data_IF_993347668633
#
_entry.id   IF_993347668633
#
_cell.length_a   1.000
_cell.length_b   1.000
_cell.length_c   1.000
_cell.angle_alpha   90.00
_cell.angle_beta   90.00
_cell.angle_gamma   90.00
#
_symmetry.space_group_name_H-M   'P 1'
#
loop_
_entity.id
_entity.type
_entity.pdbx_description
1 polymer ?
#
# COMPACT_ATOMS: atom_id res chain seq x y z
N UNK A 1 -12.15 -22.94 -2.84
CA UNK A 1 -11.68 -21.87 -3.79
C UNK A 1 -10.56 -22.91 -4.43
N UNK A 2 -10.19 -24.27 -4.34
CA UNK A 2 -10.03 -25.17 -5.53
C UNK A 2 -10.97 -25.53 -5.99
N UNK A 3 -12.03 -25.84 -5.75
CA UNK A 3 -13.54 -26.21 -6.95
C UNK A 3 -13.86 -25.08 -7.94
N UNK A 4 -13.90 -24.31 -7.51
CA UNK A 4 -14.12 -22.88 -8.10
C UNK A 4 -13.05 -22.76 -9.24
N UNK A 5 -11.53 -23.18 -9.50
CA UNK A 5 -10.87 -23.24 -10.30
C UNK A 5 -10.64 -24.06 -10.75
N UNK A 6 -11.41 -25.47 -10.13
CA UNK A 6 -11.79 -26.42 -11.62
C UNK A 6 -13.06 -26.50 -11.92
N UNK A 7 -14.10 -25.57 -11.36
CA UNK A 7 -15.06 -25.63 -11.96
C UNK A 7 -15.15 -25.39 -13.69
N UNK A 8 -14.52 -24.76 -14.57
CA UNK A 8 -14.52 -24.45 -15.37
C UNK A 8 -13.57 -25.19 -16.38
N UNK A 9 -13.65 -25.86 -17.59
CA UNK A 9 -13.27 -26.22 -18.68
C UNK A 9 -12.79 -25.46 -20.12
N UNK A 10 -12.01 -25.21 -20.43
CA UNK A 10 -11.99 -25.56 -22.31
C UNK A 10 -10.85 -26.02 -22.68
N UNK A 11 -11.10 -26.44 -23.81
CA UNK A 11 -10.35 -27.02 -25.29
C UNK A 11 -9.20 -26.11 -25.34
N UNK A 12 -9.45 -24.77 -25.51
CA UNK A 12 -8.19 -23.73 -25.49
C UNK A 12 -7.69 -23.86 -24.35
N UNK A 13 -6.14 -23.84 -23.88
CA UNK A 13 -5.63 -23.74 -22.46
C UNK A 13 -5.47 -22.41 -22.49
N UNK A 14 -5.46 -21.18 -23.13
CA UNK A 14 -5.65 -19.38 -23.04
C UNK A 14 -7.26 -19.09 -22.11
N UNK A 15 -8.54 -19.45 -22.95
CA UNK A 15 -9.44 -19.66 -22.55
C UNK A 15 -9.59 -20.21 -21.21
N UNK A 16 -9.05 -21.60 -20.87
CA UNK A 16 -9.39 -22.05 -19.41
C UNK A 16 -8.95 -21.55 -18.54
N UNK A 17 -7.34 -20.88 -18.61
CA UNK A 17 -6.68 -20.30 -18.14
C UNK A 17 -7.49 -19.12 -17.38
N UNK A 18 -8.09 -18.17 -18.32
CA UNK A 18 -8.61 -16.79 -18.29
C UNK A 18 -9.78 -17.33 -17.23
N UNK A 19 -11.08 -18.43 -18.13
CA UNK A 19 -12.11 -19.06 -17.17
C UNK A 19 -12.01 -19.49 -16.14
N UNK A 20 -11.38 -20.42 -15.67
CA UNK A 20 -10.52 -20.09 -14.31
C UNK A 20 -10.19 -19.33 -13.03
N UNK A 21 -9.83 -18.44 -13.51
CA UNK A 21 -9.83 -16.93 -12.97
C UNK A 21 -10.79 -16.00 -12.35
N UNK A 22 -11.62 -16.09 -13.88
CA UNK A 22 -12.50 -15.61 -13.48
C UNK A 22 -13.88 -16.23 -12.64
N UNK A 23 -13.75 -17.57 -12.84
CA UNK A 23 -14.38 -18.20 -11.47
C UNK A 23 -14.13 -18.02 -10.22
N UNK A 24 -12.74 -18.20 -9.89
CA UNK A 24 -11.61 -18.32 -8.94
C UNK A 24 -12.53 -16.71 -8.31
N UNK A 25 -11.93 -15.71 -8.96
CA UNK A 25 -12.16 -14.29 -8.12
C UNK A 25 -13.84 -14.04 -8.30
N UNK A 26 -14.76 -14.52 -9.29
CA UNK A 26 -16.29 -14.50 -8.70
C UNK A 26 -16.20 -14.88 -7.28
N UNK A 27 -15.61 -16.09 -7.06
CA UNK A 27 -15.85 -16.74 -5.68
C UNK A 27 -15.30 -16.02 -4.61
N UNK A 28 -14.22 -16.14 -4.87
CA UNK A 28 -13.68 -15.11 -3.78
C UNK A 28 -14.38 -13.75 -3.25
N UNK A 29 -14.42 -12.74 -4.53
CA UNK A 29 -15.32 -11.54 -4.05
C UNK A 29 -16.85 -11.60 -3.44
N UNK A 30 -17.64 -13.13 -3.73
CA UNK A 30 -18.70 -13.93 -2.63
C UNK A 30 -18.14 -13.67 -1.32
N UNK A 31 -17.19 -14.76 -1.50
CA UNK A 31 -16.32 -15.01 0.06
C UNK A 31 -16.30 -13.62 1.25
N UNK A 32 -15.15 -12.98 0.43
CA UNK A 32 -14.84 -11.91 0.77
C UNK A 32 -16.68 -11.00 1.16
N UNK A 33 -17.18 -10.63 0.46
CA UNK A 33 -18.89 -9.96 0.87
C UNK A 33 -19.58 -10.78 2.01
N UNK A 34 -19.05 -11.68 2.10
CA UNK A 34 -20.06 -12.66 3.69
C UNK A 34 -19.12 -12.87 4.68
N UNK A 35 -17.51 -12.55 4.30
CA UNK A 35 -17.19 -12.74 5.52
C UNK A 35 -16.57 -11.81 6.51
N UNK A 36 -15.86 -10.53 5.07
CA UNK A 36 -15.58 -9.06 5.61
C UNK A 36 -17.10 -8.15 5.48
N UNK A 37 -17.51 -8.17 4.59
CA UNK A 37 -18.88 -7.30 4.52
C UNK A 37 -18.18 -5.87 3.93
N UNK A 38 -19.60 -4.99 4.50
CA UNK A 38 -18.51 -3.39 4.02
C UNK A 38 -17.92 -3.22 5.29
N UNK A 39 -16.79 -3.09 5.06
CA UNK A 39 -15.52 -2.33 5.32
C UNK A 39 -15.95 -0.85 6.39
N UNK A 40 -16.47 -0.28 4.71
CA UNK A 40 -16.69 1.56 5.27
C UNK A 40 -17.92 1.97 6.11
N UNK A 41 -18.86 0.92 6.20
CA UNK A 41 -19.90 1.13 7.22
C UNK A 41 -19.23 0.49 8.25
N UNK A 42 -18.78 -0.61 8.75
CA UNK A 42 -17.96 -0.95 9.94
C UNK A 42 -17.27 0.16 10.66
N UNK A 43 -16.32 0.57 9.61
CA UNK A 43 -15.52 2.34 10.12
C UNK A 43 -16.31 3.19 10.84
N UNK A 44 -17.42 3.70 9.99
CA UNK A 44 -18.10 4.36 10.36
C UNK A 44 -19.21 4.26 11.47
N UNK A 45 -19.59 2.70 11.63
CA UNK A 45 -20.31 2.23 13.22
C UNK A 45 -19.59 2.51 14.22
N UNK A 46 -17.85 1.88 13.85
CA UNK A 46 -16.88 2.43 14.95
C UNK A 46 -16.79 3.37 15.37
N UNK A 47 -16.42 4.32 14.35
CA UNK A 47 -16.26 6.29 14.68
C UNK A 47 -16.73 6.45 15.22
N UNK A 48 -18.72 6.51 15.17
CA UNK A 48 -19.21 6.81 15.89
C UNK A 48 -19.76 6.22 17.28
N UNK A 49 -19.52 5.02 17.83
CA UNK A 49 -19.11 4.77 18.70
C UNK A 49 -18.28 5.68 19.78
N UNK A 50 -16.88 5.50 19.12
CA UNK A 50 -15.60 6.51 19.80
C UNK A 50 -16.29 8.07 19.73
N UNK A 51 -16.86 8.58 18.89
CA UNK A 51 -17.37 10.24 19.40
C UNK A 51 -18.18 10.04 20.12
N UNK A 52 -19.08 8.76 20.81
CA UNK A 52 -20.05 8.75 21.89
C UNK A 52 -19.34 9.13 23.32
N UNK A 53 -18.58 8.02 23.25
CA UNK A 53 -17.23 7.75 24.32
C UNK A 53 -16.51 9.34 24.42
N UNK A 54 -16.20 9.48 23.76
CA UNK A 54 -15.64 10.77 23.10
C UNK A 54 -15.96 12.16 24.12
N UNK A 55 -17.29 12.43 23.64
CA UNK A 55 -18.52 13.28 24.22
C UNK A 55 -18.77 12.71 25.60
N UNK A 56 -18.70 11.50 26.07
CA UNK A 56 -19.04 10.97 27.54
C UNK A 56 -17.56 11.40 28.31
N UNK A 57 -16.74 11.38 28.05
CA UNK A 57 -15.75 11.68 28.44
C UNK A 57 -14.99 13.20 29.31
N UNK A 58 -16.07 14.15 28.12
CA UNK A 58 -16.27 15.51 28.21
C UNK A 58 -16.77 15.80 29.62
N UNK A 59 -17.78 15.15 29.92
CA UNK A 59 -19.17 15.45 30.66
C UNK A 59 -18.85 14.67 32.02
N UNK A 60 -17.97 13.10 31.99
CA UNK A 60 -17.74 12.26 33.13
C UNK A 60 -16.61 11.37 33.17
N UNK A 61 -16.06 10.89 33.84
CA UNK A 61 -15.27 9.67 34.17
C UNK A 61 -15.83 8.44 33.07
N UNK A 62 -15.54 7.63 32.46
CA UNK A 62 -15.89 6.74 31.90
C UNK A 62 -15.61 5.29 33.20
N UNK A 63 -16.46 4.34 33.06
CA UNK A 63 -16.52 3.10 33.99
C UNK A 63 -15.65 2.33 33.76
N UNK A 64 -14.91 1.63 34.35
CA UNK A 64 -13.93 0.44 33.74
C UNK A 64 -14.37 -0.71 32.75
N UNK A 65 -16.00 -0.58 32.61
CA UNK A 65 -16.23 -1.51 31.56
C UNK A 65 -16.56 -0.59 30.24
N UNK A 66 -16.97 0.78 30.68
CA UNK A 66 -16.89 1.33 28.77
C UNK A 66 -15.10 1.57 28.43
N UNK A 67 -14.45 1.85 29.77
CA UNK A 67 -13.05 1.87 28.89
C UNK A 67 -12.81 0.34 28.29
N UNK A 68 -12.88 -0.27 28.58
CA UNK A 68 -12.86 -1.81 28.21
C UNK A 68 -13.02 -1.97 27.06
N UNK A 69 -14.98 -1.36 26.48
CA UNK A 69 -15.13 -1.54 25.12
C UNK A 69 -15.14 -0.82 24.70
N UNK A 70 -14.47 0.57 24.76
CA UNK A 70 -13.78 1.75 23.79
C UNK A 70 -12.13 0.77 23.35
N UNK A 71 -12.28 0.39 24.07
CA UNK A 71 -10.74 -0.03 23.74
C UNK A 71 -10.70 -1.47 22.86
N UNK A 72 -11.59 -2.55 22.93
CA UNK A 72 -12.40 -3.05 22.05
C UNK A 72 -12.59 -2.73 20.89
N UNK A 73 -13.36 -1.25 20.85
CA UNK A 73 -13.90 -0.95 19.22
C UNK A 73 -12.91 -0.05 19.11
N UNK A 74 -12.01 0.94 19.63
CA UNK A 74 -10.74 1.53 18.85
C UNK A 74 -9.56 0.58 18.39
N UNK A 75 -9.05 -0.65 18.73
CA UNK A 75 -8.78 -2.26 18.11
C UNK A 75 -9.38 -2.92 17.09
N UNK A 76 -10.77 -2.53 16.73
CA UNK A 76 -11.18 -3.12 15.84
C UNK A 76 -11.59 -1.93 14.82
N UNK A 77 -10.98 -1.06 14.97
CA UNK A 77 -11.71 0.05 14.40
C UNK A 77 -9.93 0.33 13.32
N UNK A 78 -8.99 0.19 14.09
CA UNK A 78 -7.59 0.21 13.45
C UNK A 78 -7.33 -0.93 12.27
N UNK A 79 -7.99 -2.02 12.85
CA UNK A 79 -7.76 -3.29 12.19
C UNK A 79 -8.38 -3.22 10.99
N UNK A 80 -9.53 -2.63 10.81
CA UNK A 80 -10.88 -1.96 9.61
C UNK A 80 -10.36 -0.94 9.26
N UNK A 81 -9.37 0.09 9.33
CA UNK A 81 -8.89 1.51 8.76
C UNK A 81 -7.35 0.71 7.91
N UNK A 82 -6.90 -0.21 8.53
CA UNK A 82 -5.82 -0.59 8.03
C UNK A 82 -6.60 -1.40 6.90
N UNK A 83 -7.23 -2.51 6.87
CA UNK A 83 -7.98 -3.21 5.58
C UNK A 83 -8.03 -2.23 4.49
N UNK A 84 -8.78 -1.29 4.94
CA UNK A 84 -9.42 -0.20 3.60
C UNK A 84 -8.45 0.56 3.22
N UNK A 85 -7.06 0.72 3.72
CA UNK A 85 -5.95 1.22 3.56
C UNK A 85 -5.68 -0.12 2.29
N UNK A 86 -5.59 -1.05 2.67
CA UNK A 86 -4.74 -2.35 1.96
C UNK A 86 -5.61 -2.44 0.70
N UNK A 87 -7.17 -2.56 1.00
CA UNK A 87 -7.91 -2.46 -0.31
C UNK A 87 -8.04 -1.50 -1.50
N UNK A 88 -7.83 -0.03 -0.77
CA UNK A 88 -7.84 1.51 -1.60
C UNK A 88 -6.50 1.25 -2.01
N UNK A 89 -5.22 0.60 -1.97
CA UNK A 89 -3.58 0.47 -2.66
C UNK A 89 -3.98 -0.42 -4.05
N UNK A 90 -4.71 -2.22 -3.66
CA UNK A 90 -4.99 -2.45 -4.47
C UNK A 90 -5.94 -1.91 -5.63
N UNK A 91 -6.84 -1.20 -5.30
CA UNK A 91 -7.81 -0.87 -6.69
C UNK A 91 -6.72 0.56 -7.10
N UNK A 92 -6.01 1.14 -6.57
CA UNK A 92 -5.27 2.30 -7.50
C UNK A 92 -4.50 1.53 -8.20
N UNK A 93 -3.73 0.21 -8.01
CA UNK A 93 -2.83 -0.59 -8.18
C UNK A 93 -3.51 -1.04 -9.90
N UNK A 94 -4.55 -1.73 -9.38
CA UNK A 94 -5.31 -2.42 -10.61
C UNK A 94 -5.53 -1.06 -11.43
N UNK A 95 -6.46 0.11 -10.89
CA UNK A 95 -6.27 1.34 -12.31
C UNK A 95 -4.93 1.80 -12.94
N UNK A 96 -4.10 2.06 -12.08
CA UNK A 96 -2.70 2.09 -12.98
C UNK A 96 -2.58 1.59 -13.98
N UNK A 97 -2.65 -0.15 -13.58
CA UNK A 97 -2.67 -1.35 -14.61
C UNK A 97 -3.02 -1.25 -15.83
N UNK A 98 -4.44 -0.95 -15.52
CA UNK A 98 -5.73 -0.85 -16.45
C UNK A 98 -5.55 0.22 -17.38
N UNK A 99 -4.76 1.60 -16.81
CA UNK A 99 -4.42 2.90 -17.47
C UNK A 99 -3.42 2.84 -18.21
N UNK A 100 -2.32 1.32 -17.66
CA UNK A 100 -1.53 1.61 -18.33
C UNK A 100 0.01 2.50 -18.80
N UNK A 101 0.07 3.14 -20.19
CA UNK A 101 0.50 4.65 -20.42
C UNK A 101 0.24 5.67 -20.91
N UNK A 102 -1.73 5.07 -20.56
CA UNK A 102 -2.38 6.60 -20.92
C UNK A 102 -1.59 7.87 -19.74
N UNK A 103 -1.03 8.94 -20.24
CA UNK A 103 -0.47 9.94 -20.27
C UNK A 103 -1.23 10.69 -19.21
N UNK A 104 -2.43 10.29 -18.59
CA UNK A 104 -3.59 10.35 -17.47
C UNK A 104 -2.72 11.89 -16.73
N UNK A 105 -3.86 12.94 -16.75
CA UNK A 105 -3.06 13.75 -15.36
C UNK A 105 -3.48 13.23 -14.19
N UNK A 106 -3.60 12.22 -13.59
CA UNK A 106 -3.49 11.59 -12.36
C UNK A 106 -1.87 11.18 -12.06
N UNK A 107 -1.00 10.17 -13.85
CA UNK A 107 0.26 9.55 -13.17
C UNK A 107 0.96 11.36 -13.37
N UNK A 108 0.67 12.08 -14.20
CA UNK A 108 1.32 13.23 -13.87
C UNK A 108 1.40 13.84 -12.24
N UNK A 109 0.24 13.51 -11.77
CA UNK A 109 0.26 14.43 -10.21
C UNK A 109 0.28 13.32 -9.43
N UNK A 110 0.57 12.43 -9.80
CA UNK A 110 1.78 11.47 -8.85
C UNK A 110 3.18 11.28 -8.90
N UNK A 111 3.19 11.71 -9.89
CA UNK A 111 4.62 11.55 -10.29
C UNK A 111 5.66 12.64 -9.81
N UNK A 112 4.54 14.42 -10.02
CA UNK A 112 5.11 15.59 -9.47
C UNK A 112 4.97 15.63 -7.90
N UNK A 113 3.66 14.70 -7.42
CA UNK A 113 3.78 14.29 -6.16
C UNK A 113 4.93 13.64 -5.52
N UNK A 114 5.65 12.23 -5.79
CA UNK A 114 6.55 11.66 -5.39
C UNK A 114 7.93 12.29 -5.87
N UNK A 115 8.14 13.29 -7.20
CA UNK A 115 9.08 14.41 -7.38
C UNK A 115 9.63 15.30 -5.90
N UNK A 116 8.17 15.87 -5.66
CA UNK A 116 8.25 16.96 -4.53
C UNK A 116 8.39 15.87 -3.13
N UNK A 117 8.13 15.06 -2.44
CA UNK A 117 8.24 14.07 -1.18
C UNK A 117 9.71 13.19 -1.38
N UNK A 118 10.10 13.23 -2.56
CA UNK A 118 11.60 12.45 -2.64
C UNK A 118 12.70 12.98 -2.88
N UNK A 119 12.57 14.93 -2.83
CA UNK A 119 12.95 15.31 -3.00
C UNK A 119 14.39 15.77 -1.59
N UNK A 120 15.26 15.65 -1.51
CA UNK A 120 16.53 15.39 -1.12
C UNK A 120 16.71 17.06 -0.74
N UNK A 121 16.27 17.78 0.24
CA UNK A 121 16.55 18.38 0.90
C UNK A 121 17.96 19.19 1.27
N UNK A 122 18.60 18.16 2.07
CA UNK A 122 19.55 18.34 2.78
C UNK A 122 20.44 17.34 2.88
N UNK A 123 21.82 16.57 2.92
CA UNK A 123 22.58 15.75 3.32
C UNK A 123 23.31 15.86 4.41
N UNK A 124 23.87 15.27 5.26
CA UNK A 124 24.83 15.14 6.35
C UNK A 124 26.09 14.30 6.10
N UNK A 125 27.31 14.85 5.65
CA UNK A 125 28.75 14.50 5.34
C UNK A 125 29.56 15.08 6.43
N UNK A 126 29.97 13.71 7.34
CA UNK A 126 31.12 14.21 8.53
C UNK A 126 30.83 15.84 9.21
N UNK A 127 29.65 15.44 9.70
CA UNK A 127 29.30 16.46 10.98
C UNK A 127 28.63 17.76 10.01
N UNK A 128 29.12 18.01 8.96
CA UNK A 128 28.71 19.26 7.85
C UNK A 128 26.94 18.90 7.30
N UNK A 129 26.24 19.68 7.30
CA UNK A 129 25.06 19.71 6.73
C UNK A 129 25.69 20.66 4.94
N UNK A 130 25.19 19.83 4.19
CA UNK A 130 25.05 20.37 2.97
C UNK A 130 23.61 20.56 2.50
N UNK A 131 23.46 21.92 1.67
CA UNK A 131 22.00 22.08 1.20
C UNK A 131 22.06 22.36 0.25
N UNK A 132 23.30 23.11 -0.78
CA UNK A 132 22.97 23.07 -2.13
C UNK A 132 23.32 22.09 -2.72
N UNK A 133 22.49 22.03 -3.69
CA UNK A 133 22.21 20.89 -5.08
C UNK A 133 23.10 20.19 -5.29
N UNK A 134 24.58 21.25 -6.18
CA UNK A 134 25.42 21.27 -6.85
C UNK A 134 26.59 20.05 -5.38
N UNK A 135 26.42 20.81 -4.30
CA UNK A 135 27.12 20.33 -3.16
C UNK A 135 26.66 18.47 -2.86
N UNK A 136 25.19 18.54 -1.98
CA UNK A 136 24.73 17.49 -2.63
C UNK A 136 25.07 16.49 -3.56
N UNK A 137 25.01 16.67 -4.79
CA UNK A 137 25.49 15.79 -5.81
C UNK A 137 26.85 15.67 -5.91
N UNK A 138 27.59 16.06 -5.52
CA UNK A 138 29.54 15.78 -5.53
C UNK A 138 29.50 15.03 -4.34
N UNK A 139 28.94 15.46 -3.23
CA UNK A 139 28.93 14.31 -2.21
C UNK A 139 28.85 12.82 -2.04
N UNK A 140 27.52 12.75 -2.97
CA UNK A 140 26.20 11.40 -3.55
C UNK A 140 27.22 10.88 -4.50
N UNK A 141 27.85 11.37 -5.23
CA UNK A 141 28.76 11.16 -6.12
C UNK A 141 30.16 10.50 -5.40
N UNK A 142 31.18 11.12 -4.82
CA UNK A 142 32.01 10.67 -3.99
C UNK A 142 31.66 9.55 -3.47
N UNK A 143 31.19 9.69 -2.19
CA UNK A 143 30.64 8.11 -1.37
C UNK A 143 30.13 6.96 -2.16
N UNK A 144 29.18 7.17 -3.28
CA UNK A 144 29.02 6.48 -4.13
C UNK A 144 30.35 5.25 -4.83
N UNK A 145 31.01 6.44 -5.33
CA UNK A 145 32.38 5.66 -6.11
C UNK A 145 33.41 5.10 -5.54
N UNK A 146 33.40 5.43 -4.47
CA UNK A 146 34.58 5.21 -3.23
C UNK A 146 33.37 3.81 -2.82
N UNK A 147 32.29 3.34 -2.46
CA UNK A 147 31.86 2.52 -1.81
C UNK A 147 31.57 1.35 -3.16
N UNK A 148 31.55 1.94 -4.89
CA UNK A 148 31.19 0.67 -5.63
C UNK A 148 32.66 0.33 -6.13
N UNK A 149 33.65 1.26 -6.11
CA UNK A 149 34.86 1.39 -7.06
C UNK A 149 34.61 1.14 -7.96
N UNK A 150 35.75 1.06 -8.93
CA UNK A 150 36.05 0.26 -10.39
C UNK A 150 35.86 -0.77 -10.60
N UNK A 151 35.40 -1.29 -11.31
CA UNK A 151 35.02 -2.35 -11.83
C UNK A 151 36.08 -2.98 -12.48
N UNK A 152 36.54 -4.04 -11.50
CA UNK A 152 38.21 -4.49 -12.13
C UNK A 152 37.79 -5.69 -13.46
N UNK A 153 38.50 -5.86 -14.37
CA UNK A 153 38.45 -6.80 -15.63
C UNK A 153 38.03 -7.99 -15.00
N UNK A 154 37.43 -8.67 -14.99
CA UNK A 154 37.06 -9.99 -14.76
C UNK A 154 37.74 -10.64 -15.93
N UNK A 155 38.86 -11.32 -15.31
CA UNK A 155 39.90 -12.63 -16.06
C UNK A 155 39.20 -13.65 -17.00
N UNK A 156 37.87 -13.72 -16.33
CA UNK A 156 36.91 -14.67 -17.29
C UNK A 156 35.02 -14.30 -17.12
N UNK A 157 34.92 -14.41 -18.01
CA UNK A 157 32.99 -13.38 -17.99
C UNK A 157 32.32 -15.26 -18.36
N UNK A 158 31.44 -15.35 -17.69
CA UNK A 158 30.68 -16.93 -18.41
C UNK A 158 29.46 -16.20 -19.35
N UNK A 159 29.55 -16.61 -19.80
CA UNK A 159 28.36 -15.77 -20.71
C UNK A 159 27.28 -17.18 -20.03
N UNK A 160 25.87 -16.91 -19.70
CA UNK A 160 24.46 -17.54 -19.69
C UNK A 160 23.85 -17.63 -20.40
#
# INVERSE_FOLDING_TARGET
>A
VADAWLSVDDTDPFRRLMRRLQATARKLTSWSARTIGNVQHKLALSRERLLRFDKAQEDRTLSAHEEWLRKQIKGSYLGLASLERTIARQRARIATLKDGDANTSFIHRQCSYRRQKNRVHSLNVDDRTLTDHADMASAAFAHFDELLGTAVDRDRTLDL
#
